data_IF_611185267450
#
_entry.id   IF_611185267450
#
_cell.length_a   1.000
_cell.length_b   1.000
_cell.length_c   1.000
_cell.angle_alpha   90.00
_cell.angle_beta   90.00
_cell.angle_gamma   90.00
#
_symmetry.space_group_name_H-M   'P 1'
#
loop_
_entity.id
_entity.type
_entity.pdbx_description
1 polymer ?
#
# COMPACT_ATOMS: atom_id res chain seq x y z
N UNK A 1 -6.83 -43.17 -9.47
CA UNK A 1 -5.42 -42.15 -8.65
C UNK A 1 -4.18 -43.25 -8.44
N UNK A 2 -3.26 -42.42 -8.56
CA UNK A 2 -2.09 -42.55 -8.06
C UNK A 2 -1.35 -42.51 -6.68
N UNK A 3 -0.84 -43.65 -6.20
CA UNK A 3 -0.94 -43.73 -4.62
C UNK A 3 1.21 -43.43 -4.67
N UNK A 4 1.65 -42.33 -4.04
CA UNK A 4 2.91 -42.35 -3.97
C UNK A 4 3.65 -42.49 -2.44
N UNK A 5 4.51 -43.47 -2.19
CA UNK A 5 5.16 -43.59 -0.66
C UNK A 5 6.28 -43.36 -0.38
N UNK A 6 6.70 -42.39 0.33
CA UNK A 6 8.18 -42.34 0.37
C UNK A 6 8.25 -41.45 1.90
N UNK A 7 9.94 -41.80 2.20
CA UNK A 7 10.14 -40.84 3.48
C UNK A 7 10.30 -39.23 3.83
N UNK A 8 10.67 -38.95 2.25
CA UNK A 8 10.71 -37.98 1.72
C UNK A 8 9.71 -36.95 1.42
N UNK A 9 8.99 -35.94 2.03
CA UNK A 9 8.19 -35.44 1.74
C UNK A 9 8.22 -34.50 0.01
N UNK A 10 9.63 -33.89 0.12
CA UNK A 10 9.92 -32.84 -1.27
C UNK A 10 9.97 -34.51 -2.66
N UNK A 11 10.27 -35.22 -2.23
CA UNK A 11 9.92 -36.17 -3.08
C UNK A 11 8.70 -36.57 -3.73
N UNK A 12 7.77 -36.83 -2.87
CA UNK A 12 6.38 -37.25 -3.07
C UNK A 12 6.16 -35.83 -3.61
N UNK A 13 6.12 -34.25 -3.38
CA UNK A 13 5.25 -33.21 -3.66
C UNK A 13 5.73 -33.12 -5.18
N UNK A 14 7.31 -33.51 -5.35
CA UNK A 14 7.86 -33.41 -6.95
C UNK A 14 7.11 -34.54 -8.08
N UNK A 15 6.62 -36.05 -7.12
CA UNK A 15 5.93 -36.94 -8.04
C UNK A 15 4.90 -36.22 -7.96
N UNK A 16 3.98 -36.25 -7.35
CA UNK A 16 2.57 -35.17 -7.60
C UNK A 16 2.63 -34.10 -8.02
N UNK A 17 3.54 -33.29 -9.06
CA UNK A 17 4.15 -32.51 -9.62
C UNK A 17 3.11 -31.08 -8.88
N UNK A 18 3.13 -31.83 -7.55
CA UNK A 18 2.66 -30.37 -5.91
C UNK A 18 4.14 -29.24 -5.74
N UNK A 19 4.36 -28.30 -6.44
CA UNK A 19 5.60 -27.57 -5.77
C UNK A 19 5.34 -26.15 -5.21
N UNK A 20 5.95 -25.60 -4.09
CA UNK A 20 6.11 -24.70 -3.55
C UNK A 20 6.47 -23.64 -4.61
N UNK A 21 5.19 -22.35 -4.67
CA UNK A 21 5.91 -20.88 -5.29
C UNK A 21 7.84 -20.41 -4.92
N UNK A 22 8.11 -20.23 -5.61
CA UNK A 22 9.42 -19.84 -5.63
C UNK A 22 9.79 -18.51 -4.60
N UNK A 23 8.49 -17.40 -4.70
CA UNK A 23 8.51 -16.56 -4.27
C UNK A 23 8.56 -16.51 -2.69
N UNK A 24 9.05 -17.11 -1.69
CA UNK A 24 9.27 -17.67 -0.35
C UNK A 24 10.45 -17.33 -0.37
N UNK A 25 11.21 -17.57 -1.75
CA UNK A 25 12.75 -17.37 -1.28
C UNK A 25 12.73 -15.97 -1.12
N UNK A 26 12.39 -15.13 -2.10
CA UNK A 26 12.86 -13.45 -2.01
C UNK A 26 11.84 -12.58 -0.85
N UNK A 27 11.32 -13.38 0.22
CA UNK A 27 10.44 -12.90 1.43
C UNK A 27 9.01 -12.41 1.18
N UNK A 28 8.30 -13.00 -0.43
CA UNK A 28 6.99 -12.80 -0.43
C UNK A 28 6.08 -14.09 0.11
N UNK A 29 4.99 -13.62 0.44
CA UNK A 29 4.12 -14.91 0.61
C UNK A 29 2.74 -14.54 -0.24
N UNK A 30 2.21 -15.84 -0.43
CA UNK A 30 1.05 -15.73 -1.34
C UNK A 30 0.10 -16.64 -0.80
N UNK A 31 -1.25 -16.74 -1.41
CA UNK A 31 -2.11 -17.54 -1.44
C UNK A 31 -3.00 -17.38 -3.08
N UNK A 32 -2.90 -18.57 -3.73
CA UNK A 32 -3.12 -19.04 -4.69
C UNK A 32 -4.29 -19.44 -4.84
N UNK A 33 -5.22 -18.90 -5.82
CA UNK A 33 -6.17 -19.94 -6.05
C UNK A 33 -6.28 -19.86 -8.07
N UNK A 34 -6.76 -21.18 -8.08
CA UNK A 34 -7.21 -21.70 -9.64
C UNK A 34 -8.71 -20.89 -10.09
N UNK A 35 -8.44 -20.29 -10.90
CA UNK A 35 -9.50 -19.99 -12.23
C UNK A 35 -10.31 -20.60 -13.26
N UNK A 36 -10.76 -20.24 -13.85
CA UNK A 36 -11.26 -21.07 -15.01
C UNK A 36 -10.28 -20.99 -16.40
N UNK A 37 -9.70 -19.82 -16.23
CA UNK A 37 -8.43 -19.63 -17.38
C UNK A 37 -7.29 -19.12 -17.11
N UNK A 38 -6.86 -19.29 -15.79
CA UNK A 38 -5.89 -18.95 -15.16
C UNK A 38 -5.57 -19.46 -13.89
N UNK A 39 -4.83 -18.63 -12.79
CA UNK A 39 -5.06 -18.68 -11.66
C UNK A 39 -4.81 -17.25 -11.12
N UNK A 40 -5.49 -16.90 -9.90
CA UNK A 40 -5.07 -15.30 -8.61
C UNK A 40 -4.07 -16.19 -7.93
N UNK A 41 -2.94 -14.84 -7.85
CA UNK A 41 -2.18 -14.65 -7.00
C UNK A 41 -2.02 -13.48 -5.73
N UNK A 42 -2.57 -13.86 -5.09
CA UNK A 42 -2.39 -12.52 -3.72
C UNK A 42 -0.98 -12.79 -2.95
N UNK A 43 -0.53 -11.58 -3.43
CA UNK A 43 0.86 -11.63 -3.04
C UNK A 43 1.27 -10.33 -1.40
N UNK A 44 1.62 -10.94 -0.91
CA UNK A 44 2.50 -9.70 -0.04
C UNK A 44 3.92 -9.68 0.23
N UNK A 45 4.66 -8.83 0.52
CA UNK A 45 6.00 -8.47 0.79
C UNK A 45 5.81 -8.30 2.40
N UNK A 46 6.21 -9.86 3.14
CA UNK A 46 6.46 -10.07 4.28
C UNK A 46 8.00 -10.12 5.00
N UNK A 47 8.65 -9.38 3.75
CA UNK A 47 10.03 -8.76 4.14
C UNK A 47 10.32 -7.79 4.52
N UNK A 48 11.63 -7.32 5.27
CA UNK A 48 11.62 -5.83 5.65
C UNK A 48 12.38 -5.04 5.07
N UNK A 49 12.50 -5.53 3.19
CA UNK A 49 13.12 -4.84 2.15
C UNK A 49 12.52 -4.82 1.21
N UNK A 50 12.19 -3.52 0.20
CA UNK A 50 11.29 -2.95 -0.86
C UNK A 50 11.78 -4.46 -1.95
N UNK A 51 10.78 -4.91 -2.58
CA UNK A 51 10.71 -6.38 -3.67
C UNK A 51 10.96 -4.92 -5.39
N UNK A 52 11.85 -5.14 -5.89
CA UNK A 52 11.98 -4.76 -7.08
C UNK A 52 12.60 -5.82 -8.13
N UNK A 53 11.73 -7.07 -8.45
CA UNK A 53 12.63 -7.74 -9.13
C UNK A 53 11.41 -9.01 -10.15
N UNK A 54 11.80 -9.72 -10.45
CA UNK A 54 11.20 -10.80 -11.57
C UNK A 54 10.60 -11.72 -10.61
N UNK A 55 9.77 -12.16 -10.47
CA UNK A 55 8.76 -13.50 -9.61
C UNK A 55 8.64 -14.19 -10.14
N UNK A 56 8.72 -15.85 -10.22
CA UNK A 56 8.65 -16.76 -10.91
C UNK A 56 7.19 -16.97 -10.30
N UNK A 57 6.43 -17.31 -10.90
CA UNK A 57 5.16 -17.88 -10.70
C UNK A 57 5.14 -19.28 -11.28
N UNK A 58 4.86 -20.50 -10.80
CA UNK A 58 4.64 -21.91 -11.19
C UNK A 58 3.64 -21.54 -12.38
N UNK A 59 3.02 -21.09 -13.38
CA UNK A 59 2.14 -21.23 -13.93
C UNK A 59 2.59 -21.09 -15.98
N UNK A 60 2.56 -21.56 -16.30
CA UNK A 60 2.06 -21.35 -17.87
C UNK A 60 1.27 -20.26 -18.66
N UNK A 61 1.21 -18.56 -18.51
CA UNK A 61 0.41 -17.93 -19.01
C UNK A 61 0.81 -17.19 -20.49
N UNK A 62 -0.50 -16.82 -20.90
CA UNK A 62 0.02 -15.47 -21.84
C UNK A 62 -0.19 -13.68 -21.80
N UNK A 63 -0.75 -13.78 -20.90
CA UNK A 63 -0.97 -12.62 -19.90
C UNK A 63 -1.04 -12.72 -18.39
N UNK A 64 -0.36 -11.72 -18.41
CA UNK A 64 -0.61 -11.44 -16.13
C UNK A 64 -1.28 -9.82 -16.37
N UNK A 65 -1.91 -9.37 -14.88
CA UNK A 65 -2.50 -8.70 -14.67
C UNK A 65 -2.39 -8.11 -13.04
N UNK A 66 -1.95 -7.23 -12.82
CA UNK A 66 -1.66 -6.68 -11.38
C UNK A 66 -3.29 -5.92 -11.02
N UNK A 67 -3.18 -6.58 -9.63
CA UNK A 67 -4.79 -5.31 -9.30
C UNK A 67 -3.65 -4.85 -7.62
N UNK A 68 -3.63 -3.38 -7.71
CA UNK A 68 -3.34 -3.12 -6.17
C UNK A 68 -4.68 -2.98 -5.40
N UNK A 69 -5.06 -3.85 -4.35
CA UNK A 69 -6.40 -3.18 -3.66
C UNK A 69 -6.25 -2.58 -2.27
N UNK A 70 -5.30 -1.77 -2.21
CA UNK A 70 -5.14 -0.21 -1.40
C UNK A 70 -5.65 0.67 -2.37
N UNK A 71 -4.97 0.90 -3.39
CA UNK A 71 -5.10 1.94 -4.42
C UNK A 71 -6.40 2.07 -5.37
N UNK A 72 -6.63 0.62 -5.60
CA UNK A 72 -7.26 0.32 -6.27
C UNK A 72 -6.61 0.69 -8.15
N UNK A 73 -5.42 0.33 -8.33
CA UNK A 73 -4.41 0.51 -9.72
C UNK A 73 -4.50 -0.50 -10.06
N UNK A 74 -5.13 -0.80 -11.37
CA UNK A 74 -4.99 -2.25 -11.95
C UNK A 74 -4.19 -1.82 -13.36
N UNK A 75 -3.80 -2.62 -14.17
CA UNK A 75 -2.67 -3.07 -15.66
C UNK A 75 -2.55 -4.19 -15.49
N UNK A 76 -1.91 -4.36 -17.58
CA UNK A 76 -0.99 -5.43 -17.74
C UNK A 76 -0.01 -5.54 -17.03
N UNK A 77 0.31 -6.38 -16.21
CA UNK A 77 1.86 -6.32 -15.58
C UNK A 77 3.03 -6.93 -16.81
N UNK A 78 4.17 -6.49 -16.60
CA UNK A 78 5.65 -6.65 -16.84
C UNK A 78 5.68 -8.40 -16.85
N UNK A 79 6.00 -8.94 -17.67
CA UNK A 79 5.84 -10.44 -17.83
C UNK A 79 6.98 -11.37 -18.74
N UNK A 80 7.55 -12.27 -17.91
CA UNK A 80 8.45 -12.81 -19.06
C UNK A 80 8.28 -14.59 -18.93
N UNK A 81 8.20 -15.14 -20.15
CA UNK A 81 8.32 -16.60 -20.01
C UNK A 81 9.33 -17.26 -20.15
N UNK A 82 9.70 -18.32 -19.54
CA UNK A 82 10.77 -19.04 -19.35
C UNK A 82 10.33 -20.68 -18.75
N UNK A 83 10.55 -21.63 -19.64
CA UNK A 83 10.16 -23.25 -19.62
C UNK A 83 9.28 -23.28 -18.94
N UNK A 84 8.07 -23.20 -19.13
CA UNK A 84 7.46 -23.50 -17.98
C UNK A 84 6.57 -23.01 -17.03
N UNK A 85 7.09 -21.13 -17.04
CA UNK A 85 7.12 -21.21 -15.67
C UNK A 85 6.83 -19.73 -16.28
N UNK A 86 6.19 -18.34 -15.76
CA UNK A 86 6.07 -17.27 -15.94
C UNK A 86 6.28 -16.31 -15.21
N UNK A 87 7.54 -15.36 -15.61
CA UNK A 87 8.12 -14.49 -14.50
C UNK A 87 7.02 -13.45 -14.30
N UNK A 88 6.37 -12.45 -13.28
CA UNK A 88 6.05 -10.94 -13.37
C UNK A 88 6.90 -10.47 -12.50
N UNK A 89 6.80 -8.99 -13.54
CA UNK A 89 7.95 -7.67 -12.20
C UNK A 89 6.82 -7.26 -11.30
N UNK A 90 7.64 -6.96 -10.22
CA UNK A 90 6.67 -6.82 -8.92
C UNK A 90 7.62 -5.51 -8.27
N UNK A 91 7.30 -4.68 -8.22
CA UNK A 91 7.58 -3.36 -7.24
C UNK A 91 6.47 -3.68 -6.00
N UNK A 92 7.01 -4.10 -5.32
CA UNK A 92 6.61 -4.04 -3.66
C UNK A 92 7.79 -3.55 -2.17
N UNK A 93 6.77 -2.31 -1.43
CA UNK A 93 7.82 -2.66 -0.26
C UNK A 93 7.05 -3.34 1.17
N UNK A 94 7.52 -2.93 1.91
CA UNK A 94 7.54 -3.81 3.47
C UNK A 94 5.99 -3.94 3.57
N UNK A 95 5.57 -4.85 3.96
CA UNK A 95 4.22 -4.66 3.85
C UNK A 95 3.26 -4.53 2.96
N UNK A 96 3.38 -4.33 1.26
CA UNK A 96 2.45 -4.09 0.70
C UNK A 96 2.29 -5.59 -0.05
N UNK A 97 0.53 -5.47 -0.54
CA UNK A 97 0.08 -6.27 -1.31
C UNK A 97 -0.40 -6.25 -2.68
N UNK A 98 -0.34 -7.39 -3.48
CA UNK A 98 -0.86 -6.93 -4.94
C UNK A 98 -1.70 -8.29 -4.90
N UNK A 99 -2.87 -8.35 -5.72
CA UNK A 99 -3.07 -9.36 -6.84
C UNK A 99 -2.77 -9.31 -8.22
N UNK A 100 -1.60 -10.56 -8.43
CA UNK A 100 -1.88 -10.93 -9.94
C UNK A 100 -3.06 -12.03 -10.04
N UNK A 101 -3.04 -11.25 -11.19
CA UNK A 101 -3.81 -12.75 -12.00
C UNK A 101 -3.15 -12.99 -13.41
N UNK A 102 -3.11 -14.51 -13.49
CA UNK A 102 -2.67 -14.93 -15.15
C UNK A 102 -3.81 -15.78 -15.67
N UNK A 103 -3.74 -15.50 -16.85
CA UNK A 103 -4.45 -16.43 -17.75
C UNK A 103 -3.79 -17.16 -18.61
N UNK A 104 -4.18 -18.00 -19.64
CA UNK A 104 -4.21 -19.00 -20.84
C UNK A 104 -4.35 -17.76 -22.13
N UNK A 105 -5.33 -17.02 -21.46
CA UNK A 105 -5.76 -16.04 -23.11
C UNK A 105 -5.08 -14.58 -22.79
N UNK A 106 -5.60 -13.92 -24.26
CA UNK A 106 -4.85 -12.28 -23.69
C UNK A 106 -5.92 -11.12 -23.33
N UNK A 107 -5.10 -10.79 -22.21
CA UNK A 107 -5.54 -9.23 -21.47
C UNK A 107 -5.60 -8.75 -22.52
N UNK A 108 -6.56 -7.52 -22.37
CA UNK A 108 -6.22 -6.15 -22.89
C UNK A 108 -6.55 -5.12 -21.55
N UNK A 109 -6.10 -4.18 -22.26
CA UNK A 109 -5.56 -3.08 -21.42
C UNK A 109 -4.17 -2.12 -21.24
N UNK A 110 -4.58 -0.60 -20.36
CA UNK A 110 -3.45 -0.36 -20.31
C UNK A 110 -2.31 -1.02 -19.33
N UNK A 111 -0.82 -0.70 -19.70
CA UNK A 111 0.04 -1.40 -18.42
C UNK A 111 -0.07 -0.78 -17.69
N UNK A 112 0.29 -1.94 -16.45
CA UNK A 112 0.42 -1.66 -14.89
C UNK A 112 1.77 -0.31 -14.94
N UNK A 113 1.39 0.93 -14.19
CA UNK A 113 2.21 1.72 -13.42
C UNK A 113 3.10 1.34 -12.61
N UNK A 114 4.53 1.00 -13.20
CA UNK A 114 5.28 0.99 -12.17
C UNK A 114 6.14 2.58 -12.09
N UNK A 115 6.45 2.86 -10.63
CA UNK A 115 7.04 4.01 -10.17
C UNK A 115 8.67 4.21 -9.90
N UNK A 116 9.14 4.91 -10.89
CA UNK A 116 10.85 5.13 -10.42
C UNK A 116 10.41 6.52 -9.85
N UNK A 117 11.64 6.55 -8.70
CA UNK A 117 11.85 7.61 -7.57
C UNK A 117 13.04 8.66 -8.69
N UNK A 118 12.40 9.60 -8.44
CA UNK A 118 12.42 10.72 -9.70
C UNK A 118 13.52 11.55 -8.43
N UNK A 119 14.03 11.45 -7.20
CA UNK A 119 15.16 11.94 -6.72
C UNK A 119 14.78 11.79 -5.04
N UNK A 120 15.68 13.10 -4.23
CA UNK A 120 15.23 12.14 -2.40
C UNK A 120 14.19 12.72 -2.20
N UNK A 121 13.21 12.02 -1.28
CA UNK A 121 12.16 12.78 -0.23
C UNK A 121 12.25 14.29 0.00
N UNK A 122 11.17 14.86 -0.24
CA UNK A 122 10.96 16.36 0.64
C UNK A 122 10.48 16.14 2.09
N UNK A 123 10.77 16.32 3.11
CA UNK A 123 9.71 16.80 4.08
C UNK A 123 8.36 17.81 3.86
N UNK A 124 7.58 17.81 3.75
CA UNK A 124 6.33 18.64 3.91
C UNK A 124 7.07 19.83 5.15
N UNK A 125 7.37 20.96 4.86
CA UNK A 125 7.93 21.82 5.98
C UNK A 125 6.32 22.96 6.25
N UNK A 126 6.53 23.32 6.76
CA UNK A 126 5.63 24.33 7.53
C UNK A 126 4.57 24.19 8.90
N UNK A 127 3.64 25.27 9.06
CA UNK A 127 3.24 24.45 10.27
C UNK A 127 2.06 23.74 9.93
N UNK A 128 1.14 23.12 11.22
CA UNK A 128 0.48 22.47 10.46
C UNK A 128 -0.48 23.05 11.95
N UNK A 129 -2.11 23.29 11.09
CA UNK A 129 -2.91 23.17 12.28
C UNK A 129 -4.20 21.84 12.05
N UNK A 130 -3.75 21.18 13.68
CA UNK A 130 -4.45 20.32 14.40
C UNK A 130 -5.49 20.83 14.89
N UNK A 131 -7.17 20.33 13.58
CA UNK A 131 -8.27 20.59 14.50
C UNK A 131 -9.08 19.48 14.75
N UNK A 132 -9.75 19.46 15.93
CA UNK A 132 -10.38 18.09 16.37
C UNK A 132 -11.83 18.32 15.88
N UNK A 133 -12.53 17.36 15.11
CA UNK A 133 -13.78 17.67 14.01
C UNK A 133 -15.33 16.84 14.64
N UNK A 134 -14.64 15.70 15.70
CA UNK A 134 -15.71 14.65 15.96
C UNK A 134 -15.19 13.61 16.71
N UNK A 135 -15.69 13.16 17.72
CA UNK A 135 -14.84 11.63 18.86
C UNK A 135 -15.50 13.03 19.79
N UNK A 136 -15.17 11.91 21.14
CA UNK A 136 -15.08 12.26 22.85
C UNK A 136 -13.93 12.08 23.50
N UNK A 137 -13.77 12.09 24.78
CA UNK A 137 -15.30 12.67 25.56
C UNK A 137 -15.23 14.17 25.06
N UNK A 138 -14.82 14.79 24.66
CA UNK A 138 -15.36 16.00 24.08
C UNK A 138 -13.96 16.59 22.78
N UNK A 139 -14.18 17.24 22.66
CA UNK A 139 -13.22 17.84 21.47
C UNK A 139 -12.13 18.84 21.90
N UNK A 140 -10.90 18.70 21.71
CA UNK A 140 -9.96 19.21 21.76
C UNK A 140 -9.92 20.67 21.03
N UNK A 141 -9.16 21.73 21.63
CA UNK A 141 -8.86 23.07 21.24
C UNK A 141 -8.24 22.52 19.74
N UNK A 142 -8.24 23.36 19.06
CA UNK A 142 -7.39 23.37 17.44
C UNK A 142 -6.35 23.60 18.16
N UNK A 143 -4.95 23.30 17.42
CA UNK A 143 -3.48 23.33 17.68
C UNK A 143 -2.47 23.45 17.00
N UNK A 144 -1.90 24.48 16.34
CA UNK A 144 -0.58 24.47 15.65
C UNK A 144 0.51 23.85 16.23
N UNK A 145 0.85 23.39 15.36
CA UNK A 145 2.36 22.44 15.31
C UNK A 145 3.26 22.75 14.28
N UNK A 146 4.62 22.85 14.55
CA UNK A 146 5.45 22.58 13.55
C UNK A 146 6.38 21.19 13.02
N UNK A 147 5.84 20.27 13.82
CA UNK A 147 6.46 18.99 13.40
C UNK A 147 5.14 17.80 14.66
N UNK A 148 5.03 16.89 13.13
CA UNK A 148 4.08 16.09 13.29
C UNK A 148 3.91 14.97 14.46
N UNK A 149 3.26 14.59 14.88
CA UNK A 149 3.14 13.77 16.29
C UNK A 149 2.67 12.99 16.51
N UNK A 150 2.30 12.39 17.52
CA UNK A 150 0.86 11.64 18.46
C UNK A 150 0.22 12.92 18.90
N UNK A 151 -1.09 13.06 18.85
CA UNK A 151 -2.10 13.92 19.38
C UNK A 151 -1.73 13.73 20.82
N UNK A 152 -1.71 12.35 21.51
CA UNK A 152 -1.39 12.01 22.86
C UNK A 152 -0.20 12.93 23.66
N UNK A 153 0.65 13.17 22.70
CA UNK A 153 1.87 13.68 23.15
C UNK A 153 1.43 15.71 23.29
N UNK A 154 0.19 15.93 23.20
CA UNK A 154 -0.21 17.39 23.28
C UNK A 154 -0.62 18.39 24.54
N UNK A 155 -0.39 18.77 25.16
CA UNK A 155 -0.08 19.35 26.79
C UNK A 155 -1.54 19.46 26.74
N UNK A 156 -2.27 18.52 27.35
CA UNK A 156 -3.58 18.47 28.35
C UNK A 156 -4.15 16.97 28.33
N UNK A 157 -4.81 16.88 28.86
CA UNK A 157 -5.41 15.36 29.40
C UNK A 157 -6.38 15.03 28.06
N UNK A 158 -7.09 16.20 27.88
CA UNK A 158 -8.16 16.31 26.73
C UNK A 158 -7.54 15.59 25.29
N UNK A 159 -6.33 15.81 24.68
CA UNK A 159 -5.48 15.49 23.90
C UNK A 159 -5.45 14.00 24.16
N UNK A 160 -4.97 13.26 25.23
CA UNK A 160 -4.67 12.18 26.03
C UNK A 160 -5.83 11.42 25.24
N UNK A 161 -6.72 11.74 26.11
CA UNK A 161 -8.14 10.89 26.23
C UNK A 161 -8.99 11.15 24.66
N UNK A 162 -8.58 11.96 23.88
CA UNK A 162 -9.67 11.78 22.35
C UNK A 162 -9.40 10.62 21.72
N UNK A 163 -10.74 10.21 21.31
CA UNK A 163 -10.65 9.52 20.29
C UNK A 163 -11.79 9.64 19.35
N UNK A 164 -11.73 9.73 18.14
CA UNK A 164 -12.38 10.23 16.96
C UNK A 164 -11.30 10.95 15.84
N UNK A 165 -11.64 11.86 15.40
CA UNK A 165 -11.49 12.14 13.90
C UNK A 165 -10.49 13.67 14.08
N UNK A 166 -9.15 13.80 13.64
CA UNK A 166 -8.67 15.34 13.45
C UNK A 166 -8.25 15.67 12.62
N UNK A 167 -7.90 16.44 11.86
CA UNK A 167 -7.72 17.66 10.64
C UNK A 167 -6.39 17.81 10.79
N UNK A 168 -5.16 17.74 9.48
CA UNK A 168 -4.20 18.24 9.96
C UNK A 168 -4.42 19.16 8.49
N UNK A 169 -3.93 20.39 8.60
CA UNK A 169 -4.13 21.23 7.45
C UNK A 169 -2.54 22.21 7.06
N UNK A 170 -1.94 21.77 5.80
CA UNK A 170 -0.71 23.01 5.71
C UNK A 170 -1.04 23.28 4.68
N UNK A 171 -0.28 24.64 4.32
CA UNK A 171 0.09 24.72 2.88
C UNK A 171 1.28 24.35 2.03
N UNK A 172 1.44 23.49 0.94
CA UNK A 172 2.44 23.30 -0.30
C UNK A 172 2.84 24.61 -0.85
N UNK A 173 3.86 24.87 -0.80
CA UNK A 173 4.51 26.29 -1.50
C UNK A 173 5.58 25.50 -2.53
N UNK A 174 5.61 24.25 -3.18
CA UNK A 174 6.51 23.61 -4.16
C UNK A 174 5.45 23.16 -5.39
N UNK A 175 5.97 23.97 -6.20
CA UNK A 175 5.55 22.96 -7.70
C UNK A 175 6.16 21.53 -7.88
N UNK A 176 5.34 20.54 -8.27
CA UNK A 176 5.78 19.17 -8.63
C UNK A 176 6.87 18.88 -9.73
N UNK A 177 8.32 18.51 -9.16
CA UNK A 177 9.32 18.05 -10.04
C UNK A 177 9.08 16.48 -11.23
N UNK A 178 8.39 15.93 -10.77
CA UNK A 178 7.92 14.43 -11.81
C UNK A 178 6.28 14.76 -12.21
N UNK A 179 6.28 13.65 -12.96
CA UNK A 179 4.37 13.49 -13.08
C UNK A 179 3.37 12.74 -12.09
N UNK A 180 4.15 12.13 -11.23
CA UNK A 180 3.34 11.67 -9.97
C UNK A 180 4.17 12.41 -9.12
N UNK A 181 3.64 12.38 -7.42
CA UNK A 181 4.46 12.41 -6.57
C UNK A 181 3.78 11.37 -5.53
N UNK A 182 4.84 10.78 -4.97
CA UNK A 182 4.28 10.00 -3.68
C UNK A 182 4.44 10.71 -2.58
N UNK A 183 2.99 10.71 -1.93
CA UNK A 183 2.81 11.02 -0.50
C UNK A 183 2.95 10.23 0.34
N UNK A 184 4.21 10.41 1.17
CA UNK A 184 4.09 9.87 2.00
C UNK A 184 3.92 9.97 3.63
N UNK A 185 3.06 9.69 4.08
CA UNK A 185 2.07 9.94 5.82
C UNK A 185 3.45 9.68 7.02
N UNK A 186 4.11 8.24 6.62
CA UNK A 186 4.79 7.93 7.39
C UNK A 186 3.86 7.15 8.24
N UNK A 187 3.94 7.22 9.72
CA UNK A 187 2.79 6.13 10.75
C UNK A 187 1.45 7.12 10.60
N UNK A 188 0.52 6.07 10.53
CA UNK A 188 -0.91 7.07 11.30
C UNK A 188 -1.43 5.85 12.01
N UNK A 189 -2.57 6.36 12.93
CA UNK A 189 -2.53 5.41 14.00
C UNK A 189 -4.30 5.88 13.44
N UNK A 190 -5.21 5.65 13.16
CA UNK A 190 -5.48 3.86 12.39
C UNK A 190 -5.60 4.07 10.62
N UNK A 191 -6.31 5.36 10.43
CA UNK A 191 -6.51 5.18 8.94
C UNK A 191 -6.39 7.18 8.80
N UNK A 192 -6.28 7.44 7.73
CA UNK A 192 -6.41 8.98 6.93
C UNK A 192 -6.95 8.78 5.73
N UNK A 193 -7.79 9.91 5.50
CA UNK A 193 -8.42 10.73 3.84
C UNK A 193 -7.47 11.73 3.76
N UNK A 194 -6.56 12.04 2.74
CA UNK A 194 -6.00 12.68 1.59
C UNK A 194 -6.99 13.62 0.94
N UNK A 195 -6.85 14.95 1.41
CA UNK A 195 -7.61 16.32 0.54
C UNK A 195 -6.53 16.75 -0.42
N UNK A 196 -6.16 17.00 -1.46
CA UNK A 196 -4.97 18.60 -2.13
C UNK A 196 -6.33 19.54 -2.35
N UNK A 197 -6.46 20.89 -2.44
CA UNK A 197 -7.33 21.72 -2.73
C UNK A 197 -8.37 21.71 -2.82
N UNK A 198 -8.92 20.87 -2.09
CA UNK A 198 -10.45 20.27 -1.29
C UNK A 198 -10.87 19.36 -2.50
N UNK A 199 -9.98 18.56 -3.35
CA UNK A 199 -9.70 17.38 -4.34
C UNK A 199 -9.78 16.13 -3.66
N UNK A 200 -10.83 15.15 -3.02
CA UNK A 200 -10.09 14.36 -2.47
C UNK A 200 -9.59 13.15 -3.43
N UNK A 201 -8.04 12.75 -2.63
CA UNK A 201 -6.66 12.22 -3.65
C UNK A 201 -7.01 10.42 -3.02
N UNK A 202 -7.61 10.15 -1.64
CA UNK A 202 -7.37 8.93 -0.92
C UNK A 202 -7.73 8.43 0.13
N UNK A 203 -7.88 7.48 0.87
CA UNK A 203 -7.78 6.84 2.23
C UNK A 203 -6.90 5.70 1.92
N UNK A 204 -6.15 5.99 3.00
CA UNK A 204 -4.84 4.74 3.48
C UNK A 204 -5.60 4.10 4.92
N UNK A 205 -5.33 2.81 5.15
CA UNK A 205 -6.53 1.92 6.21
C UNK A 205 -4.95 0.78 6.79
N UNK A 206 -3.65 1.51 6.04
CA UNK A 206 -2.55 0.09 6.65
C UNK A 206 -0.97 0.52 6.11
N UNK A 207 -0.22 0.66 6.43
CA UNK A 207 1.19 0.71 6.01
C UNK A 207 1.40 -0.61 4.87
N UNK A 208 2.09 0.38 3.62
CA UNK A 208 2.38 1.57 3.55
C UNK A 208 1.50 2.75 3.62
N UNK A 209 1.27 3.65 4.06
CA UNK A 209 0.30 4.91 4.50
C UNK A 209 0.45 5.74 3.17
N UNK A 210 1.06 5.24 1.97
CA UNK A 210 1.30 6.27 0.74
C UNK A 210 0.47 6.38 -0.37
N UNK A 211 0.43 7.68 -1.11
CA UNK A 211 -0.76 7.82 -2.28
C UNK A 211 -0.10 8.66 -2.89
N UNK A 212 -0.24 8.16 -4.38
CA UNK A 212 0.36 8.73 -5.61
C UNK A 212 -0.65 9.84 -6.12
N UNK A 213 0.10 11.12 -6.26
CA UNK A 213 -0.91 11.78 -6.74
C UNK A 213 -0.64 12.73 -8.33
N UNK A 214 -0.95 12.81 -8.99
CA UNK A 214 -0.76 13.44 -10.38
C UNK A 214 -0.48 14.98 -10.07
N UNK A 215 0.85 14.99 -11.13
CA UNK A 215 1.41 16.58 -10.79
C UNK A 215 0.51 17.80 -10.75
N UNK A 216 -0.55 17.49 -11.87
CA UNK A 216 -1.54 18.18 -12.79
C UNK A 216 -2.63 18.85 -11.66
N UNK A 217 -2.70 17.87 -10.37
CA UNK A 217 -3.57 18.07 -9.23
C UNK A 217 -3.06 19.62 -8.56
N UNK A 218 -1.60 19.51 -8.52
CA UNK A 218 -0.85 20.59 -7.80
C UNK A 218 -1.27 21.59 -8.48
N UNK A 219 -1.15 22.90 -7.99
CA UNK A 219 -1.40 24.66 -8.15
C UNK A 219 -0.40 25.65 -7.63
N UNK A 220 0.94 25.12 -7.61
CA UNK A 220 2.19 25.31 -7.24
C UNK A 220 1.74 26.65 -5.42
N UNK A 221 0.97 26.99 -4.84
CA UNK A 221 0.70 26.61 -3.79
C UNK A 221 -0.75 26.08 -3.49
N UNK A 222 -0.85 24.76 -2.69
CA UNK A 222 -1.51 23.39 -2.47
C UNK A 222 -2.02 23.63 -1.07
N UNK A 223 -3.53 23.54 -0.70
CA UNK A 223 -3.76 22.94 1.08
C UNK A 223 -3.79 21.77 0.42
N UNK A 224 -2.54 21.15 1.64
CA UNK A 224 -3.32 19.78 1.75
C UNK A 224 -3.92 19.42 3.46
N UNK A 225 -5.19 18.49 3.09
CA UNK A 225 -5.20 18.22 4.52
C UNK A 225 -5.51 17.11 4.45
N UNK A 226 -5.27 16.51 5.91
CA UNK A 226 -5.20 15.17 6.16
C UNK A 226 -6.23 14.82 7.17
N UNK A 227 -7.20 14.26 7.40
CA UNK A 227 -8.03 13.45 8.43
C UNK A 227 -7.50 12.15 8.62
N UNK A 228 -7.36 11.98 9.83
CA UNK A 228 -6.93 11.14 10.48
C UNK A 228 -7.94 10.63 11.39
N UNK A 229 -8.48 9.62 11.45
CA UNK A 229 -9.39 8.97 12.26
C UNK A 229 -8.50 7.75 13.62
N UNK A 230 -8.70 7.69 14.94
CA UNK A 230 -8.02 6.57 15.42
C UNK A 230 -9.51 5.96 16.18
N UNK A 231 -8.72 4.72 16.82
CA UNK A 231 -9.58 3.36 17.26
C UNK A 231 -10.15 4.53 18.54
N UNK A 232 -10.97 3.74 19.34
CA UNK A 232 -11.25 3.89 20.95
C UNK A 232 -10.25 3.97 22.21
N UNK A 233 -8.82 3.16 21.51
CA UNK A 233 -8.09 3.04 22.22
C UNK A 233 -7.30 4.00 23.06
N UNK A 234 -7.01 5.02 23.10
CA UNK A 234 -6.80 6.01 23.42
C UNK A 234 -7.53 6.77 24.99
N UNK A 235 -9.08 6.70 24.70
CA UNK A 235 -10.01 6.29 25.24
C UNK A 235 -10.47 5.11 26.54
N UNK A 236 -9.89 4.61 26.12
CA UNK A 236 -10.23 3.28 27.22
C UNK A 236 -8.75 2.97 28.03
N UNK A 237 -7.51 3.29 27.47
CA UNK A 237 -6.71 3.60 28.44
C UNK A 237 -6.31 4.72 29.40
N UNK A 238 -7.28 5.79 28.99
CA UNK A 238 -7.78 6.76 29.97
C UNK A 238 -8.47 6.97 30.81
N UNK A 239 -9.13 5.66 31.43
CA UNK A 239 -10.48 5.30 32.18
C UNK A 239 -10.15 4.39 33.03
#
# INVERSE_FOLDING_TARGET
>A
GKICLSDDINALMNEANVGAEKMYQAGLQCIRRNSATGKYYFIENSSDRKIEDWIPLRTEARSAAIFNPMTGASGLAAMKRNDGQTDVYLELNPGETVIVSTSGQHFTGDAYAYYQNAGEPNPVSGSWTVSFVQGGPQLPASITVDSLGSWTDFVGDEYKSFSGTAVYTTTINKAPVADVIKLDLGSVAENASVYLNGDYIGTVIDSPYQLYIPAEKFKGQDELVVRVANSMANRIAYM
#
